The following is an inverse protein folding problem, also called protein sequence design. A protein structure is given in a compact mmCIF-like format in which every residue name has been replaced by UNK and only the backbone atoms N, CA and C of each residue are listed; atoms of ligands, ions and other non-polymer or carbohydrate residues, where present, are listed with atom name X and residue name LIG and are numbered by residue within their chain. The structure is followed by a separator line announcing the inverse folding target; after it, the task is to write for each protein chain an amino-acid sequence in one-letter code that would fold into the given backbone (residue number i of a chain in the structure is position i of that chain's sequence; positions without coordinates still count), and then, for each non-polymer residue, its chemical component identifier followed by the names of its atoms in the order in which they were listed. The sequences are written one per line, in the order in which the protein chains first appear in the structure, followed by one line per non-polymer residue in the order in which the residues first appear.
data_IF_099505234661
#
_entry.id   IF_099505234661
#
_cell.length_a   1.000
_cell.length_b   1.000
_cell.length_c   1.000
_cell.angle_alpha   90.00
_cell.angle_beta   90.00
_cell.angle_gamma   90.00
#
_symmetry.space_group_name_H-M   'P 1'
#
loop_
_entity.id
_entity.type
_entity.pdbx_description
1 polymer ?
#
# COMPACT_ATOMS: atom_id res chain seq x y z
N UNK A 1 -17.01 -38.07 5.69
CA UNK A 1 -16.51 -36.95 6.23
C UNK A 1 -16.82 -35.95 4.90
N UNK A 2 -17.51 -34.90 4.83
CA UNK A 2 -17.48 -34.32 3.57
C UNK A 2 -16.85 -33.02 3.19
N UNK A 3 -16.15 -33.29 2.05
CA UNK A 3 -15.78 -32.07 1.62
C UNK A 3 -16.62 -31.18 1.24
N UNK A 4 -16.90 -30.43 2.07
CA UNK A 4 -18.19 -29.27 1.35
C UNK A 4 -17.26 -28.43 0.19
N UNK A 5 -17.02 -28.66 -1.19
CA UNK A 5 -17.11 -27.82 -1.88
C UNK A 5 -17.67 -26.50 -2.03
N UNK A 6 -17.54 -25.39 -1.78
CA UNK A 6 -18.23 -24.21 -1.86
C UNK A 6 -17.59 -23.66 -2.91
N UNK A 7 -18.08 -23.95 -3.64
CA UNK A 7 -17.56 -22.88 -4.95
C UNK A 7 -18.93 -22.27 -6.11
N UNK A 8 -18.64 -21.19 -6.13
CA UNK A 8 -19.78 -20.13 -7.09
C UNK A 8 -20.68 -20.10 -6.26
N UNK A 9 -20.67 -18.40 -5.94
CA UNK A 9 -21.67 -17.35 -6.53
C UNK A 9 -20.63 -15.83 -6.50
N UNK A 10 -19.48 -15.65 -7.09
CA UNK A 10 -19.09 -14.75 -7.31
C UNK A 10 -19.27 -13.43 -8.74
N UNK A 11 -20.31 -13.64 -8.91
CA UNK A 11 -20.03 -13.17 -10.41
C UNK A 11 -21.12 -12.01 -10.92
N UNK A 12 -22.03 -11.41 -9.31
CA UNK A 12 -23.13 -10.60 -9.54
C UNK A 12 -22.40 -9.55 -8.29
N UNK A 13 -22.03 -9.66 -7.58
CA UNK A 13 -21.69 -8.78 -6.44
C UNK A 13 -20.41 -8.34 -6.30
N UNK A 14 -19.78 -8.69 -7.65
CA UNK A 14 -18.30 -8.30 -7.60
C UNK A 14 -18.20 -6.55 -7.87
N UNK A 15 -19.05 -5.64 -8.36
CA UNK A 15 -19.31 -4.46 -8.26
C UNK A 15 -19.01 -3.69 -7.02
N UNK A 16 -20.02 -4.13 -6.31
CA UNK A 16 -20.34 -3.33 -5.29
C UNK A 16 -19.21 -3.56 -4.03
N UNK A 17 -18.96 -4.97 -4.54
CA UNK A 17 -17.64 -5.35 -3.36
C UNK A 17 -16.21 -4.53 -3.80
N UNK A 18 -15.98 -4.26 -5.11
CA UNK A 18 -14.92 -3.94 -5.59
C UNK A 18 -14.92 -1.99 -5.09
N UNK A 19 -16.23 -1.38 -4.91
CA UNK A 19 -16.26 0.08 -4.64
C UNK A 19 -16.05 0.34 -3.16
N UNK A 20 -16.48 -0.71 -2.28
CA UNK A 20 -16.40 -1.48 -1.00
C UNK A 20 -14.70 -1.26 -0.90
N UNK A 21 -14.09 -2.40 -1.72
CA UNK A 21 -12.33 -2.53 -1.28
C UNK A 21 -11.48 -1.01 -2.18
N UNK A 22 -12.05 0.14 -2.85
CA UNK A 22 -11.64 1.17 -3.38
C UNK A 22 -11.83 2.39 -2.05
N UNK A 23 -13.09 1.83 -2.00
CA UNK A 23 -13.61 3.40 -1.15
C UNK A 23 -12.16 2.95 0.28
N UNK A 24 -12.21 1.74 0.93
CA UNK A 24 -11.18 1.32 2.57
C UNK A 24 -9.65 1.93 1.87
N UNK A 25 -9.53 1.38 0.76
CA UNK A 25 -8.12 1.36 -0.01
C UNK A 25 -7.66 2.97 0.20
N UNK A 26 -8.52 3.72 -0.21
CA UNK A 26 -8.58 5.19 -0.68
C UNK A 26 -8.08 5.71 1.13
N UNK A 27 -9.16 5.07 1.79
CA UNK A 27 -9.54 5.47 3.43
C UNK A 27 -7.84 5.31 3.86
N UNK A 28 -7.08 3.69 3.87
CA UNK A 28 -6.29 3.92 4.30
C UNK A 28 -5.11 4.87 4.37
N UNK A 29 -5.07 5.11 2.79
CA UNK A 29 -4.54 6.49 2.04
C UNK A 29 -4.48 7.64 2.76
N UNK A 30 -5.41 7.91 3.05
CA UNK A 30 -5.90 9.07 4.09
C UNK A 30 -5.61 9.54 5.13
N UNK A 31 -5.80 8.08 6.12
CA UNK A 31 -5.31 8.26 7.30
C UNK A 31 -4.04 8.21 7.59
N UNK A 32 -3.17 7.64 6.72
CA UNK A 32 -1.81 7.65 6.75
C UNK A 32 -0.71 9.25 5.90
N UNK A 33 -1.88 9.97 5.50
CA UNK A 33 -1.67 11.69 5.10
C UNK A 33 -1.17 11.22 3.71
N UNK A 34 -1.96 10.92 2.89
CA UNK A 34 -1.92 10.93 1.04
C UNK A 34 -3.25 11.49 0.39
N UNK A 35 -3.30 12.08 -0.36
CA UNK A 35 -2.23 12.94 -0.85
C UNK A 35 -1.55 14.29 -0.07
N UNK A 36 -1.81 14.56 0.90
CA UNK A 36 -1.55 15.59 1.52
C UNK A 36 -1.43 14.77 2.99
N UNK A 37 0.11 15.54 3.30
CA UNK A 37 0.94 15.20 4.55
C UNK A 37 0.06 16.27 5.50
N UNK A 38 -0.57 17.82 4.91
CA UNK A 38 -1.27 18.30 6.17
C UNK A 38 -2.51 17.74 6.83
N UNK A 39 -3.41 16.57 6.08
CA UNK A 39 -4.35 16.11 6.84
C UNK A 39 -3.99 14.99 7.62
N UNK A 40 -2.79 14.49 7.27
CA UNK A 40 -2.37 13.07 7.97
C UNK A 40 -3.15 13.01 9.36
N UNK A 41 -3.64 11.83 9.84
CA UNK A 41 -3.65 11.71 11.12
C UNK A 41 -2.27 10.98 11.75
N UNK A 42 -1.93 10.25 11.08
CA UNK A 42 -0.29 9.41 11.03
C UNK A 42 0.34 10.08 10.02
N UNK A 43 1.28 10.31 10.25
CA UNK A 43 2.54 10.74 9.71
C UNK A 43 3.18 9.60 9.11
N UNK A 44 3.32 8.77 8.05
CA UNK A 44 4.11 7.58 7.91
C UNK A 44 4.61 7.39 6.44
N UNK A 45 5.37 6.82 5.95
CA UNK A 45 5.98 6.26 4.76
C UNK A 45 5.22 6.02 3.98
N UNK A 46 5.27 6.40 2.41
CA UNK A 46 4.16 5.95 1.45
C UNK A 46 4.46 4.26 1.36
N UNK A 47 5.66 3.51 1.76
CA UNK A 47 5.49 1.87 1.69
C UNK A 47 4.33 1.39 3.14
N UNK A 48 4.69 2.16 4.07
CA UNK A 48 3.65 1.52 4.56
C UNK A 48 2.16 1.49 4.00
N UNK A 49 1.47 2.91 3.41
CA UNK A 49 0.67 2.57 3.14
C UNK A 49 0.48 1.39 2.16
N UNK A 50 1.28 1.60 0.92
CA UNK A 50 1.01 0.74 -0.18
C UNK A 50 1.12 -0.77 0.25
N UNK A 51 1.76 -1.06 1.40
CA UNK A 51 1.52 -2.76 2.35
C UNK A 51 0.39 -2.45 2.83
N UNK A 52 -0.04 -1.69 3.08
CA UNK A 52 -0.95 -2.02 4.11
C UNK A 52 -2.62 -2.84 2.65
N UNK A 53 -2.25 -1.41 2.00
CA UNK A 53 -3.31 -1.63 1.11
C UNK A 53 -3.20 -2.84 0.46
N UNK A 54 -1.86 -3.63 0.02
CA UNK A 54 -1.60 -5.06 -0.28
C UNK A 54 -2.42 -5.96 0.66
N UNK A 55 -2.03 -5.94 1.44
CA UNK A 55 -2.52 -6.91 2.47
C UNK A 55 -3.96 -6.88 2.84
N UNK A 56 -4.89 -5.70 2.35
CA UNK A 56 -6.32 -5.47 2.57
C UNK A 56 -6.65 -6.26 1.42
N UNK A 57 -6.49 -6.12 0.25
CA UNK A 57 -6.71 -6.78 -1.27
C UNK A 57 -6.42 -8.30 -0.93
N UNK A 58 -5.25 -8.81 -0.54
CA UNK A 58 -5.65 -10.19 -0.56
C UNK A 58 -6.25 -10.30 0.83
N UNK A 59 -6.53 -10.23 1.59
CA UNK A 59 -7.38 -10.50 2.59
C UNK A 59 -8.84 -10.95 1.88
N UNK A 60 -9.08 -9.70 1.37
CA UNK A 60 -10.42 -9.82 0.74
C UNK A 60 -10.50 -11.07 -0.50
N UNK A 61 -9.80 -11.23 -0.89
CA UNK A 61 -9.60 -11.84 -2.24
C UNK A 61 -10.16 -13.32 -1.62
N UNK A 62 -9.52 -13.76 -0.39
CA UNK A 62 -9.70 -15.24 0.21
C UNK A 62 -10.99 -15.17 1.06
N UNK A 63 -11.69 -14.30 2.04
CA UNK A 63 -12.50 -13.65 3.12
C UNK A 63 -13.25 -12.51 2.87
N UNK A 64 -14.85 -13.21 3.12
CA UNK A 64 -16.06 -12.83 2.68
C UNK A 64 -15.78 -11.03 3.89
N UNK A 65 -16.02 -9.59 3.06
CA UNK A 65 -16.35 -8.85 3.82
C UNK A 65 -17.85 -8.35 4.31
N UNK A 66 -18.95 -9.95 4.33
CA UNK A 66 -20.04 -9.64 5.32
C UNK A 66 -19.52 -10.34 7.02
N UNK A 67 -18.54 -11.46 6.52
CA UNK A 67 -17.75 -11.81 7.80
C UNK A 67 -16.63 -10.82 8.53
N UNK A 68 -16.20 -10.24 8.12
CA UNK A 68 -15.28 -9.74 8.91
C UNK A 68 -15.55 -7.75 8.43
N UNK A 69 -15.37 -7.06 9.25
CA UNK A 69 -15.44 -5.90 9.25
C UNK A 69 -14.21 -5.31 8.85
N UNK A 70 -14.67 -4.58 7.34
CA UNK A 70 -13.67 -3.73 6.63
C UNK A 70 -12.35 -2.69 7.22
N UNK A 71 -13.64 -1.88 8.27
CA UNK A 71 -12.77 -0.60 8.85
C UNK A 71 -11.47 -2.02 10.40
N UNK A 72 -11.95 -3.09 10.84
CA UNK A 72 -11.75 -3.67 11.66
C UNK A 72 -10.01 -4.14 10.93
N UNK A 73 -10.37 -4.78 9.95
CA UNK A 73 -9.06 -5.26 8.66
C UNK A 73 -8.42 -3.88 8.38
N UNK A 74 -8.47 -3.15 8.07
CA UNK A 74 -8.05 -1.87 7.82
C UNK A 74 -7.02 -1.28 9.01
N UNK A 75 -7.31 -1.29 9.84
CA UNK A 75 -6.67 -0.31 11.13
C UNK A 75 -5.62 -1.99 11.13
N UNK A 76 -5.84 -3.09 11.26
CA UNK A 76 -4.75 -4.51 11.76
C UNK A 76 -3.95 -4.60 10.35
N UNK A 77 -4.17 -4.38 9.04
CA UNK A 77 -3.39 -4.05 7.81
C UNK A 77 -2.31 -2.98 8.15
N UNK A 78 -3.20 -1.54 8.52
CA UNK A 78 -1.93 -0.71 8.96
C UNK A 78 -1.17 -1.00 10.08
N UNK A 79 -1.19 -1.73 11.55
CA UNK A 79 -0.29 -1.99 12.50
C UNK A 79 0.58 -2.80 11.81
N UNK A 80 -0.11 -4.13 10.84
CA UNK A 80 0.25 -5.17 10.73
C UNK A 80 1.80 -4.43 9.74
N UNK A 81 1.36 -3.78 8.47
CA UNK A 81 2.27 -3.19 7.66
C UNK A 81 3.52 -2.14 8.27
N UNK A 82 2.72 -1.28 9.35
CA UNK A 82 4.33 -0.77 10.38
C UNK A 82 5.15 -1.70 10.57
N UNK A 83 4.58 -2.83 10.98
CA UNK A 83 5.76 -3.77 11.82
C UNK A 83 6.29 -4.40 10.63
N UNK A 84 5.78 -4.72 9.02
CA UNK A 84 6.20 -5.51 8.22
C UNK A 84 7.62 -3.86 7.77
N UNK A 85 7.38 -2.83 7.53
CA UNK A 85 8.24 -1.98 6.63
C UNK A 85 9.08 -1.06 8.12
N UNK A 86 9.39 -1.64 8.99
CA UNK A 86 10.45 -0.91 10.20
C UNK A 86 9.77 0.46 10.38
N UNK A 87 8.43 0.45 10.40
CA UNK A 87 7.73 1.84 10.95
C UNK A 87 6.91 2.07 11.57
N UNK A 88 7.01 1.56 13.06
CA UNK A 88 5.95 1.18 13.77
C UNK A 88 4.91 2.03 14.00
N UNK A 89 3.22 1.81 13.86
CA UNK A 89 2.68 2.39 14.36
C UNK A 89 1.69 1.81 15.75
N UNK A 90 1.53 2.69 16.30
CA UNK A 90 1.16 2.69 18.02
C UNK A 90 -0.38 2.76 17.64
N UNK A 91 -0.50 1.59 18.67
CA UNK A 91 -1.98 1.03 18.51
C UNK A 91 -2.93 2.51 19.20
N UNK A 92 -2.43 3.09 20.56
CA UNK A 92 -3.01 4.01 20.70
C UNK A 92 -3.40 5.52 19.78
N UNK A 93 -2.59 5.52 18.68
CA UNK A 93 -2.50 6.64 17.68
C UNK A 93 -3.83 6.24 17.10
N UNK A 94 -3.85 4.98 16.66
CA UNK A 94 -5.44 4.37 15.83
C UNK A 94 -6.82 4.14 16.34
N UNK A 95 -6.32 3.98 18.18
CA UNK A 95 -7.52 4.19 19.13
C UNK A 95 -8.05 5.82 19.04
N UNK A 96 -7.57 6.73 18.81
CA UNK A 96 -7.53 7.99 18.96
C UNK A 96 -8.52 8.21 17.99
N UNK A 97 -8.25 7.92 16.59
CA UNK A 97 -9.00 8.33 15.02
C UNK A 97 -10.13 7.17 15.36
N UNK A 98 -10.17 5.76 16.10
CA UNK A 98 -11.26 4.96 15.74
C UNK A 98 -11.53 4.10 16.79
N UNK A 99 -12.21 4.78 18.16
CA UNK A 99 -12.27 4.55 19.09
C UNK A 99 -13.35 3.25 19.54
N UNK A 100 -14.20 3.06 18.51
CA UNK A 100 -15.02 1.75 18.22
C UNK A 100 -14.36 0.63 18.24
N UNK A 101 -12.77 0.77 18.00
CA UNK A 101 -11.69 -0.43 17.93
C UNK A 101 -11.21 -0.56 19.14
N UNK A 102 -11.33 -1.93 19.95
CA UNK A 102 -10.10 -1.73 21.72
C UNK A 102 -8.92 -2.19 20.62
N UNK A 103 -8.16 -1.93 21.41
CA UNK A 103 -6.54 -2.37 20.94
C UNK A 103 -6.82 -4.14 20.70
N UNK A 104 -7.46 -4.92 21.66
CA UNK A 104 -7.49 -6.01 21.68
C UNK A 104 -8.08 -7.26 20.36
N UNK A 105 -9.38 -6.26 19.73
CA UNK A 105 -9.60 -6.19 18.84
C UNK A 105 -9.02 -6.44 17.66
N UNK A 106 -8.09 -5.23 17.75
CA UNK A 106 -7.30 -5.53 16.06
C UNK A 106 -6.11 -6.37 16.60
N UNK A 107 -5.38 -6.92 17.64
CA UNK A 107 -4.27 -8.11 18.03
C UNK A 107 -5.24 -9.32 17.37
N UNK A 108 -6.36 -9.49 17.49
CA UNK A 108 -7.20 -10.60 17.43
C UNK A 108 -7.04 -11.01 15.88
N UNK A 109 -7.69 -9.76 15.28
CA UNK A 109 -7.80 -9.69 13.86
C UNK A 109 -6.56 -9.44 13.47
N UNK A 110 -5.30 -9.35 13.77
CA UNK A 110 -3.93 -9.00 12.79
C UNK A 110 -3.56 -10.52 13.11
N UNK A 111 -3.53 -11.58 14.03
CA UNK A 111 -3.55 -13.11 13.57
C UNK A 111 -4.09 -13.62 12.66
N UNK A 112 -5.62 -13.10 12.43
CA UNK A 112 -5.83 -14.00 11.47
C UNK A 112 -5.86 -13.35 9.88
N UNK A 113 -5.47 -12.02 10.23
CA UNK A 113 -4.73 -11.36 8.85
C UNK A 113 -3.80 -12.14 8.33
N UNK A 114 -2.74 -12.41 9.52
CA UNK A 114 -1.40 -12.92 9.18
C UNK A 114 -1.68 -14.78 8.54
N UNK A 115 -2.34 -15.42 9.10
CA UNK A 115 -2.96 -16.47 8.81
C UNK A 115 -3.66 -16.42 7.07
N UNK A 116 -4.38 -15.64 6.84
CA UNK A 116 -5.11 -15.49 5.31
C UNK A 116 -3.83 -14.95 4.39
N UNK A 117 -3.02 -14.28 4.94
CA UNK A 117 -1.82 -13.96 3.93
C UNK A 117 -0.14 -14.95 4.22
N UNK A 118 -0.78 -16.42 4.65
CA UNK A 118 0.00 -17.23 4.28
C UNK A 118 1.34 -16.93 4.99
N UNK A 119 1.42 -15.89 6.01
CA UNK A 119 2.50 -15.09 6.27
C UNK A 119 3.68 -14.44 5.38
N UNK A 120 2.95 -14.34 4.10
CA UNK A 120 3.98 -13.77 2.96
C UNK A 120 3.59 -12.53 3.48
N UNK A 121 4.56 -11.91 4.23
CA UNK A 121 4.48 -10.11 4.77
C UNK A 121 5.28 -9.03 3.73
N UNK A 122 6.52 -9.50 2.97
CA UNK A 122 7.10 -8.81 1.97
C UNK A 122 6.73 -8.54 0.84
N UNK A 123 6.24 -7.35 0.51
CA UNK A 123 5.37 -6.30 -0.37
C UNK A 123 6.75 -5.70 -1.23
N UNK A 124 6.76 -6.24 -2.35
CA UNK A 124 7.58 -5.37 -3.78
C UNK A 124 6.81 -4.47 -4.00
N UNK A 125 7.71 -3.25 -3.72
CA UNK A 125 7.04 -1.70 -4.34
C UNK A 125 7.65 -0.75 -4.98
N UNK A 126 7.21 -0.89 -6.89
CA UNK A 126 7.33 -0.66 -7.90
C UNK A 126 8.22 0.55 -7.80
N UNK A 127 8.66 1.07 -6.42
CA UNK A 127 8.73 2.75 -6.73
C UNK A 127 10.12 2.73 -6.77
N UNK A 128 11.43 1.76 -6.58
CA UNK A 128 12.11 1.89 -6.30
C UNK A 128 12.76 1.48 -7.98
N UNK A 129 12.03 0.66 -8.89
CA UNK A 129 12.08 0.45 -10.64
C UNK A 129 12.12 2.00 -11.29
N UNK A 130 11.11 2.96 -10.76
CA UNK A 130 10.45 4.32 -11.14
C UNK A 130 11.81 4.89 -10.91
N UNK A 131 12.73 5.02 -10.01
CA UNK A 131 13.74 5.68 -9.89
C UNK A 131 14.77 5.12 -10.29
N UNK A 132 15.04 4.19 -10.57
CA UNK A 132 16.12 3.64 -11.31
C UNK A 132 16.32 4.25 -12.82
N UNK A 133 14.53 4.13 -13.62
CA UNK A 133 14.58 4.13 -14.85
C UNK A 133 14.69 5.89 -15.40
N UNK A 134 14.36 6.63 -14.00
CA UNK A 134 14.10 8.44 -14.01
C UNK A 134 16.21 8.56 -13.81
N UNK A 135 16.49 7.62 -13.01
CA UNK A 135 18.17 7.88 -12.79
C UNK A 135 18.87 7.43 -14.36
N UNK A 136 18.64 6.79 -15.10
CA UNK A 136 18.89 6.49 -16.26
C UNK A 136 18.48 7.71 -17.29
N UNK A 137 17.60 8.11 -17.16
CA UNK A 137 16.99 9.17 -18.07
C UNK A 137 17.44 10.19 -17.75
N UNK A 138 17.50 10.86 -16.78
CA UNK A 138 18.55 11.85 -16.45
C UNK A 138 20.06 11.92 -16.89
N UNK A 139 20.48 10.62 -16.41
CA UNK A 139 21.99 10.59 -16.84
C UNK A 139 21.93 10.43 -18.60
N UNK A 140 21.18 9.87 -19.24
CA UNK A 140 20.76 10.16 -21.35
C UNK A 140 21.14 11.45 -21.17
N UNK A 141 20.12 12.19 -20.64
CA UNK A 141 19.80 13.64 -21.13
C UNK A 141 21.19 14.53 -20.70
N UNK A 142 21.80 14.08 -19.74
CA UNK A 142 22.93 15.26 -19.40
C UNK A 142 24.28 14.64 -20.33
N UNK A 143 24.39 13.28 -20.75
CA UNK A 143 25.79 12.89 -21.80
C UNK A 143 25.42 13.70 -22.89
N UNK A 144 24.23 13.78 -23.80
CA UNK A 144 23.69 14.45 -24.91
C UNK A 144 23.96 16.30 -24.77
N UNK A 145 23.63 16.34 -23.39
CA UNK A 145 23.84 18.00 -23.34
C UNK A 145 25.29 18.36 -23.71
N UNK A 146 25.77 17.71 -22.87
CA UNK A 146 27.89 17.35 -22.84
C UNK A 146 28.55 17.53 -24.41
N UNK A 147 27.20 16.72 -24.57
CA UNK A 147 27.76 15.88 -26.33
C UNK A 147 27.70 17.40 -27.45
N UNK A 148 26.85 17.64 -27.17
CA UNK A 148 25.83 19.28 -28.06
C UNK A 148 27.32 20.48 -27.51
N UNK A 149 27.43 20.49 -26.19
CA UNK A 149 28.21 21.48 -26.15
C UNK A 149 29.93 21.49 -26.22
N UNK A 150 30.26 19.93 -26.62
CA UNK A 150 31.36 19.78 -27.72
C UNK A 150 31.57 19.82 -28.64
N UNK A 151 30.64 20.01 -29.47
CA UNK A 151 30.42 20.28 -30.84
C UNK A 151 30.37 21.08 -31.18
N UNK A 152 29.96 22.22 -30.24
CA UNK A 152 30.01 23.77 -30.65
C UNK A 152 30.70 24.40 -30.19
N UNK A 153 32.05 23.94 -29.76
CA UNK A 153 32.75 24.64 -29.42
C UNK A 153 34.62 24.19 -30.90
N UNK A 154 34.07 23.13 -31.61
CA UNK A 154 34.63 22.65 -32.57
C UNK A 154 34.52 23.48 -33.64
N UNK A 155 33.36 23.84 -34.48
CA UNK A 155 32.95 24.42 -35.45
C UNK A 155 33.69 26.44 -35.51
N UNK A 156 33.62 26.22 -33.85
CA UNK A 156 34.09 28.39 -33.65
C UNK A 156 35.75 27.80 -34.27
N UNK A 157 36.26 27.11 -33.95
CA UNK A 157 38.07 26.85 -33.90
C UNK A 157 38.19 26.90 -35.87
N UNK A 158 37.18 26.78 -36.51
CA UNK A 158 37.70 26.33 -37.85
C UNK A 158 37.22 27.55 -38.54
N UNK A 159 36.80 28.65 -37.86
CA UNK A 159 36.40 30.19 -38.91
C UNK A 159 37.53 31.04 -38.04
#
# INVERSE_FOLDING_TARGET
PAAGTFEMEKSSATSSDALVLSHFSRQIFQALGYPDRSTAIIKRKWRVAATSVAYFHQFYEVNSLIEHDPRLVMLSCIFLAGKAEDNFVNLQELFKIYPKFPESRILECEIVLLESLNFHLKVFHPQNCVYSIIADIKRYTLENRTANESNGQSEQNEA
#
